data_IF_464731262155
#
_entry.id   IF_464731262155
#
_cell.length_a   1.000
_cell.length_b   1.000
_cell.length_c   1.000
_cell.angle_alpha   90.00
_cell.angle_beta   90.00
_cell.angle_gamma   90.00
#
_symmetry.space_group_name_H-M   'P 1'
#
loop_
_entity.id
_entity.type
_entity.pdbx_description
1 polymer ?
#
# COMPACT_ATOMS: atom_id res chain seq x y z
N UNK A 1 21.18 27.72 7.96
CA UNK A 1 20.22 28.01 8.12
C UNK A 1 19.11 27.75 7.39
N UNK A 2 18.84 26.31 6.82
CA UNK A 2 17.72 26.28 5.59
C UNK A 2 16.43 26.17 6.57
N UNK A 3 15.72 27.47 5.87
CA UNK A 3 14.13 27.37 6.22
C UNK A 3 13.48 25.99 6.13
N UNK A 4 12.77 25.66 6.72
CA UNK A 4 12.27 24.37 6.80
C UNK A 4 10.81 25.10 6.26
N UNK A 5 10.50 25.40 5.33
CA UNK A 5 9.13 25.96 4.69
C UNK A 5 7.71 25.10 4.96
N UNK A 6 7.02 24.89 5.92
CA UNK A 6 6.28 23.73 6.49
C UNK A 6 5.16 24.15 5.00
N UNK A 7 5.51 23.40 4.32
CA UNK A 7 4.08 22.90 2.86
C UNK A 7 2.84 22.50 4.19
N UNK A 8 2.19 23.39 4.05
CA UNK A 8 0.58 22.67 5.09
C UNK A 8 0.40 21.47 3.31
N UNK A 9 -0.35 20.19 4.13
CA UNK A 9 -0.69 19.45 3.24
C UNK A 9 -2.09 20.15 2.17
N UNK A 10 -1.13 19.49 1.41
CA UNK A 10 -2.19 20.13 -0.39
C UNK A 10 -3.17 18.97 -0.18
N UNK A 11 -4.20 19.71 0.23
CA UNK A 11 -5.67 18.39 0.07
C UNK A 11 -5.49 19.02 -1.55
N UNK A 12 -5.77 17.80 -2.57
CA UNK A 12 -6.19 17.40 -3.55
C UNK A 12 -7.71 16.99 -3.35
N UNK A 13 -8.44 18.02 -3.77
CA UNK A 13 -9.97 17.97 -3.79
C UNK A 13 -10.47 16.95 -5.10
N UNK A 14 -11.01 16.21 -5.31
CA UNK A 14 -11.04 14.65 -5.80
C UNK A 14 -9.96 13.78 -6.26
N UNK A 15 -9.43 13.30 -5.13
CA UNK A 15 -9.04 11.82 -5.63
C UNK A 15 -9.79 10.86 -5.42
N UNK A 16 -10.25 9.98 -6.21
CA UNK A 16 -10.53 8.66 -5.80
C UNK A 16 -10.31 7.94 -4.53
N UNK A 17 -11.01 7.90 -3.45
CA UNK A 17 -10.60 7.42 -2.42
C UNK A 17 -10.50 5.75 -2.33
N UNK A 18 -9.29 5.41 -1.93
CA UNK A 18 -8.55 3.84 -1.99
C UNK A 18 -9.30 2.94 -0.67
N UNK A 19 -9.90 2.24 -0.94
CA UNK A 19 -10.19 1.12 0.00
C UNK A 19 -9.63 0.19 0.00
N UNK A 20 -8.96 -0.44 1.50
CA UNK A 20 -7.80 -1.31 1.55
C UNK A 20 -8.56 -2.41 1.96
N UNK A 21 -8.91 -3.54 2.22
CA UNK A 21 -9.42 -4.59 2.73
C UNK A 21 -8.85 -6.31 2.89
N UNK A 22 -9.05 -7.05 3.77
CA UNK A 22 -8.65 -8.46 3.58
C UNK A 22 -7.16 -8.45 3.77
N UNK A 23 -6.90 -7.88 4.90
CA UNK A 23 -5.50 -7.62 5.30
C UNK A 23 -5.04 -9.01 5.79
N UNK A 24 -3.69 -9.79 5.32
CA UNK A 24 -2.97 -10.76 6.56
C UNK A 24 -1.61 -10.77 6.48
N UNK A 25 -1.18 -10.65 7.47
CA UNK A 25 0.50 -10.66 7.62
C UNK A 25 0.98 -12.02 7.79
N UNK A 26 2.68 -12.01 7.16
CA UNK A 26 3.17 -13.34 8.03
C UNK A 26 4.67 -12.41 8.07
N UNK A 27 5.01 -13.20 9.21
CA UNK A 27 6.41 -12.36 9.30
C UNK A 27 7.45 -13.61 9.01
N UNK A 28 8.34 -13.55 8.07
CA UNK A 28 9.36 -14.19 7.04
C UNK A 28 10.91 -14.21 8.08
N UNK A 29 10.66 -13.57 8.24
CA UNK A 29 12.23 -13.18 9.08
C UNK A 29 11.98 -12.15 10.11
N UNK A 30 13.02 -12.15 11.33
CA UNK A 30 12.77 -11.31 12.50
C UNK A 30 13.44 -9.52 11.09
N UNK A 31 12.25 -8.91 11.84
CA UNK A 31 12.03 -7.78 11.13
C UNK A 31 11.41 -7.70 9.38
N UNK A 32 11.58 -8.59 8.85
CA UNK A 32 10.39 -8.81 7.54
C UNK A 32 9.19 -9.05 7.77
N UNK A 33 8.25 -8.82 7.52
CA UNK A 33 7.20 -8.86 7.16
C UNK A 33 6.16 -8.65 5.88
N UNK A 34 5.72 -9.71 5.16
CA UNK A 34 5.10 -9.71 4.39
C UNK A 34 3.42 -9.47 4.85
N UNK A 35 2.81 -8.42 4.20
CA UNK A 35 1.43 -8.01 3.90
C UNK A 35 0.79 -8.43 2.63
N UNK A 36 -0.46 -8.89 2.92
CA UNK A 36 -0.83 -9.07 1.27
C UNK A 36 -2.57 -8.27 1.67
N UNK A 37 -3.14 -7.97 1.00
CA UNK A 37 -4.48 -6.95 1.37
C UNK A 37 -5.22 -6.99 -0.11
N UNK A 38 -6.31 -6.70 0.17
CA UNK A 38 -6.55 -5.84 -1.56
C UNK A 38 -7.58 -4.88 -1.83
N UNK A 39 -7.46 -4.16 -2.44
CA UNK A 39 -8.26 -2.35 -2.89
C UNK A 39 -8.54 -2.21 -3.96
N UNK A 40 -9.57 -1.52 -3.80
CA UNK A 40 -10.76 -0.81 -4.30
C UNK A 40 -10.09 0.86 -4.69
N UNK A 41 -10.46 1.30 -6.09
CA UNK A 41 -9.98 2.52 -6.66
C UNK A 41 -11.16 2.68 -7.52
N UNK A 42 -12.18 3.40 -7.77
CA UNK A 42 -13.35 3.14 -8.47
C UNK A 42 -13.53 1.73 -8.95
N UNK A 43 -13.52 1.40 -9.87
CA UNK A 43 -13.67 0.17 -10.47
C UNK A 43 -12.46 -0.44 -10.36
N UNK A 44 -11.50 -0.40 -10.07
CA UNK A 44 -10.37 -0.91 -9.95
C UNK A 44 -10.05 -1.99 -8.62
N UNK A 45 -10.11 -3.18 -9.09
CA UNK A 45 -9.80 -3.85 -7.88
C UNK A 45 -8.41 -4.39 -8.17
N UNK A 46 -7.63 -4.58 -7.15
CA UNK A 46 -6.10 -5.11 -7.59
C UNK A 46 -5.70 -6.35 -5.90
N UNK A 47 -5.28 -7.27 -5.96
CA UNK A 47 -4.58 -8.32 -5.08
C UNK A 47 -3.25 -7.56 -4.77
N UNK A 48 -2.66 -7.09 -3.55
CA UNK A 48 -1.68 -6.24 -3.39
C UNK A 48 -0.67 -7.13 -2.13
N UNK A 49 0.53 -7.27 -2.69
CA UNK A 49 1.97 -7.89 -1.99
C UNK A 49 2.59 -6.70 -1.64
N UNK A 50 3.02 -6.78 -0.34
CA UNK A 50 4.35 -5.54 0.02
C UNK A 50 5.29 -6.53 1.31
N UNK A 51 6.56 -6.15 1.13
CA UNK A 51 7.63 -6.68 2.13
C UNK A 51 7.33 -5.03 2.70
N UNK A 52 7.51 -5.09 3.71
CA UNK A 52 7.98 -4.26 5.10
C UNK A 52 9.52 -4.86 5.95
N UNK A 53 10.33 -3.94 5.88
CA UNK A 53 11.40 -4.41 6.61
C UNK A 53 11.41 -3.17 7.68
N UNK A 54 12.10 -3.64 8.77
CA UNK A 54 12.69 -2.85 10.21
C UNK A 54 13.78 -2.64 9.80
N UNK A 55 14.21 -1.17 10.01
CA UNK A 55 14.95 -0.68 9.93
C UNK A 55 16.31 -0.45 11.55
N UNK A 56 17.37 0.25 11.66
CA UNK A 56 18.14 0.19 12.73
C UNK A 56 17.67 0.91 13.75
N UNK A 57 16.35 2.16 13.24
CA UNK A 57 15.51 2.57 14.23
C UNK A 57 14.15 1.89 14.55
N UNK A 58 13.99 1.14 14.30
CA UNK A 58 13.20 0.14 14.28
C UNK A 58 11.92 0.55 14.00
N UNK A 59 11.92 1.39 12.81
CA UNK A 59 11.11 1.87 11.86
C UNK A 59 10.69 0.51 10.68
N UNK A 60 8.90 0.42 10.52
CA UNK A 60 9.25 -0.49 9.19
C UNK A 60 8.94 0.67 8.18
N UNK A 61 10.08 0.19 7.01
CA UNK A 61 10.04 0.85 5.80
C UNK A 61 9.64 -0.48 4.69
N UNK A 62 8.90 0.24 3.42
CA UNK A 62 8.10 -0.44 2.39
C UNK A 62 9.53 -1.07 1.75
N UNK A 63 9.85 -2.22 1.38
CA UNK A 63 11.25 -2.43 0.44
C UNK A 63 10.53 -3.14 -0.97
N UNK A 64 9.70 -3.76 -1.15
CA UNK A 64 8.88 -4.28 -2.30
C UNK A 64 7.18 -3.89 -2.16
N UNK A 65 6.41 -3.52 -3.09
CA UNK A 65 5.09 -3.51 -3.42
C UNK A 65 4.76 -3.72 -4.97
N UNK A 66 3.78 -4.75 -5.02
CA UNK A 66 3.10 -5.14 -6.02
C UNK A 66 1.34 -4.93 -6.16
N UNK A 67 0.87 -5.03 -7.03
CA UNK A 67 -0.41 -5.02 -7.24
C UNK A 67 -0.83 -6.32 -8.69
N UNK A 68 -1.64 -7.01 -8.50
CA UNK A 68 -2.35 -8.12 -9.71
C UNK A 68 -3.69 -7.33 -9.84
N UNK A 69 -3.99 -6.92 -10.86
CA UNK A 69 -5.14 -6.64 -11.11
C UNK A 69 -6.19 -7.39 -11.21
N UNK A 70 -6.98 -7.69 -10.66
CA UNK A 70 -8.40 -9.17 -10.11
C UNK A 70 -9.61 -8.43 -11.47
N UNK A 71 -9.43 -9.63 -12.69
CA UNK A 71 -10.49 -9.38 -13.21
C UNK A 71 -12.10 -9.26 -12.99
N UNK A 72 -12.34 -8.43 -13.81
CA UNK A 72 -14.04 -8.48 -13.11
C UNK A 72 -14.87 -9.61 -13.39
N UNK A 73 -15.70 -10.45 -12.95
CA UNK A 73 -16.11 -11.54 -12.97
C UNK A 73 -16.97 -11.60 -14.31
N UNK A 74 -17.45 -10.19 -14.63
CA UNK A 74 -18.29 -9.94 -15.82
C UNK A 74 -17.35 -9.58 -17.93
N UNK A 75 -15.81 -10.07 -17.22
CA UNK A 75 -15.07 -10.35 -17.94
C UNK A 75 -14.06 -11.40 -18.71
N UNK A 76 -15.05 -12.30 -18.37
CA UNK A 76 -14.99 -14.16 -18.81
C UNK A 76 -14.99 -14.24 -20.11
N UNK A 77 -14.14 -14.54 -21.38
CA UNK A 77 -14.76 -14.68 -22.50
C UNK A 77 -15.76 -14.88 -22.87
#
# INVERSE_FOLDING_TARGET
MIQNDRHAPETFPNSTPITAERFKGAILAPGIVHLTYETRIGDRHARRSSIWRRDAAGELRLYYHQATPVPDETARP
#
